data_IF_467849582748
#
_entry.id   IF_467849582748
#
_cell.length_a   1.000
_cell.length_b   1.000
_cell.length_c   1.000
_cell.angle_alpha   90.00
_cell.angle_beta   90.00
_cell.angle_gamma   90.00
#
_symmetry.space_group_name_H-M   'P 1'
#
loop_
_entity.id
_entity.type
_entity.pdbx_description
1 polymer ?
#
# COMPACT_ATOMS: atom_id res chain seq x y z
N UNK A 1 -2.87 -7.33 2.57
CA UNK A 1 -3.27 -8.93 2.42
C UNK A 1 -4.40 -8.87 2.35
N UNK A 2 -5.37 -9.25 0.77
CA UNK A 2 -6.71 -9.49 1.00
C UNK A 2 -7.27 -10.91 1.56
N UNK A 3 -8.32 -10.56 2.70
CA UNK A 3 -8.71 -11.79 3.32
C UNK A 3 -9.09 -13.08 1.75
N UNK A 4 -8.32 -13.65 1.85
CA UNK A 4 -9.22 -15.06 0.89
C UNK A 4 -10.15 -15.08 0.75
N UNK A 5 -11.24 -14.71 1.95
CA UNK A 5 -12.81 -14.78 1.79
C UNK A 5 -13.34 -13.99 2.49
N UNK A 6 -13.92 -12.62 1.80
CA UNK A 6 -14.69 -11.83 2.72
C UNK A 6 -15.67 -11.97 3.36
N UNK A 7 -16.54 -13.28 3.24
CA UNK A 7 -17.55 -14.06 4.37
C UNK A 7 -16.91 -14.37 5.45
N UNK A 8 -15.39 -14.83 5.72
CA UNK A 8 -15.19 -15.53 6.61
C UNK A 8 -14.69 -14.31 7.62
N UNK A 9 -14.24 -13.26 7.20
CA UNK A 9 -14.23 -11.89 7.48
C UNK A 9 -15.11 -11.51 8.33
N UNK A 10 -16.26 -11.09 7.65
CA UNK A 10 -17.65 -10.67 8.00
C UNK A 10 -18.42 -11.62 9.17
N UNK A 11 -18.41 -12.89 9.18
CA UNK A 11 -19.08 -13.78 9.77
C UNK A 11 -18.24 -13.56 11.33
N UNK A 12 -17.05 -13.79 11.47
CA UNK A 12 -16.25 -13.52 12.43
C UNK A 12 -16.04 -12.33 12.75
N UNK A 13 -16.41 -11.08 12.30
CA UNK A 13 -16.35 -10.14 13.16
C UNK A 13 -17.86 -9.95 13.49
N UNK A 14 -19.06 -10.35 13.18
CA UNK A 14 -20.14 -10.39 13.58
C UNK A 14 -20.29 -11.39 14.78
N UNK A 15 -19.53 -12.79 15.44
CA UNK A 15 -19.66 -13.13 16.12
C UNK A 15 -18.80 -13.08 17.12
N UNK A 16 -17.73 -12.43 17.09
CA UNK A 16 -16.71 -10.98 18.20
C UNK A 16 -17.88 -10.13 19.00
N UNK A 17 -18.50 -9.16 18.09
CA UNK A 17 -19.49 -8.17 18.64
C UNK A 17 -20.43 -9.46 19.28
N UNK A 18 -21.72 -9.92 18.72
CA UNK A 18 -22.46 -10.53 19.21
C UNK A 18 -22.00 -11.20 20.47
N UNK A 19 -20.97 -11.82 20.57
CA UNK A 19 -20.34 -12.88 22.03
C UNK A 19 -19.79 -11.98 23.05
N UNK A 20 -19.46 -10.62 22.75
CA UNK A 20 -19.05 -9.97 22.81
C UNK A 20 -17.52 -9.99 23.70
N UNK A 21 -16.98 -11.17 23.17
CA UNK A 21 -15.62 -11.44 22.82
C UNK A 21 -13.79 -10.39 22.93
N UNK A 22 -13.43 -10.41 23.63
CA UNK A 22 -11.96 -10.15 23.53
C UNK A 22 -11.53 -10.51 22.17
N UNK A 23 -10.57 -9.49 21.82
CA UNK A 23 -10.53 -9.91 20.01
C UNK A 23 -9.09 -10.75 20.39
N UNK A 24 -8.41 -10.81 21.27
CA UNK A 24 -7.05 -11.55 21.31
C UNK A 24 -8.14 -13.04 21.97
N UNK A 25 -8.99 -13.50 22.57
CA UNK A 25 -9.57 -14.54 23.05
C UNK A 25 -10.41 -15.15 21.53
N UNK A 26 -10.91 -14.13 20.90
CA UNK A 26 -11.45 -14.65 19.85
C UNK A 26 -10.96 -14.74 18.65
N UNK A 27 -8.98 -14.49 18.74
CA UNK A 27 -8.49 -14.74 17.29
C UNK A 27 -8.33 -16.21 17.55
N UNK A 28 -7.71 -16.72 19.03
CA UNK A 28 -7.63 -18.02 19.34
C UNK A 28 -8.84 -19.06 18.96
N UNK A 29 -10.47 -18.40 19.21
CA UNK A 29 -11.17 -18.83 18.96
C UNK A 29 -11.10 -19.27 17.52
N UNK A 30 -10.76 -18.36 16.50
CA UNK A 30 -11.12 -18.57 15.30
C UNK A 30 -10.22 -19.05 14.70
N UNK A 31 -9.08 -20.06 15.27
CA UNK A 31 -7.93 -19.61 14.10
C UNK A 31 -6.79 -19.09 14.12
N UNK A 32 -7.26 -17.30 13.62
CA UNK A 32 -6.61 -16.72 13.48
C UNK A 32 -5.32 -15.85 14.09
N UNK A 33 -4.49 -15.18 13.41
CA UNK A 33 -3.48 -14.34 13.60
C UNK A 33 -4.13 -12.90 14.31
N UNK A 34 -3.50 -12.74 16.03
CA UNK A 34 -4.54 -11.64 16.18
C UNK A 34 -4.50 -10.36 15.76
N UNK A 35 -3.78 -9.92 14.61
CA UNK A 35 -3.38 -8.64 14.00
C UNK A 35 -3.95 -8.62 12.91
N UNK A 36 -4.68 -9.96 12.26
CA UNK A 36 -5.62 -9.90 10.85
C UNK A 36 -7.44 -10.01 11.48
N UNK A 37 -7.56 -10.28 12.72
CA UNK A 37 -8.89 -10.12 13.46
C UNK A 37 -8.86 -8.17 13.62
N UNK A 38 -7.90 -7.97 14.43
CA UNK A 38 -7.84 -6.39 14.80
C UNK A 38 -7.60 -5.74 13.34
N UNK A 39 -7.60 -6.20 12.37
CA UNK A 39 -7.57 -5.79 10.31
C UNK A 39 -9.03 -5.60 10.69
N UNK A 40 -9.35 -6.95 10.69
CA UNK A 40 -10.78 -6.90 10.09
C UNK A 40 -12.19 -6.30 10.91
N UNK A 41 -11.56 -5.89 12.19
CA UNK A 41 -12.44 -5.74 12.80
C UNK A 41 -12.49 -3.52 13.05
N UNK A 42 -10.82 -3.34 12.35
CA UNK A 42 -11.04 -1.63 12.40
C UNK A 42 -11.48 -1.68 10.78
N UNK A 43 -11.78 -2.78 10.35
CA UNK A 43 -12.67 -1.94 8.56
C UNK A 43 -14.17 -2.82 8.93
N UNK A 44 -14.81 -3.58 9.87
CA UNK A 44 -16.07 -3.86 10.59
C UNK A 44 -16.86 -2.38 10.60
N UNK A 45 -17.96 -2.07 9.96
CA UNK A 45 -18.76 -0.66 10.03
C UNK A 45 -19.86 -0.78 9.76
N UNK A 46 -21.08 -0.73 10.38
CA UNK A 46 -22.46 -0.94 10.23
C UNK A 46 -22.90 -2.24 9.72
N UNK A 47 -22.85 -3.17 10.27
CA UNK A 47 -22.53 -4.78 9.51
C UNK A 47 -22.25 -5.26 8.65
N UNK A 48 -21.06 -4.13 8.04
CA UNK A 48 -20.37 -4.77 6.86
C UNK A 48 -18.68 -4.68 7.03
N UNK A 49 -18.28 -5.15 6.64
CA UNK A 49 -16.44 -5.41 5.89
C UNK A 49 -16.33 -3.68 4.71
N UNK A 50 -15.94 -2.93 5.76
CA UNK A 50 -15.61 -1.86 4.46
C UNK A 50 -14.22 -2.12 3.92
N UNK A 51 -14.18 -2.22 2.71
CA UNK A 51 -12.98 -2.50 2.28
C UNK A 51 -12.26 -0.85 2.18
N UNK A 52 -10.86 -1.62 2.79
CA UNK A 52 -9.70 -0.35 3.23
C UNK A 52 -9.79 0.53 1.81
N UNK A 53 -10.56 1.23 1.75
CA UNK A 53 -10.08 2.06 0.75
C UNK A 53 -8.95 2.88 1.29
N UNK A 54 -7.77 2.59 0.95
CA UNK A 54 -6.54 3.15 0.83
C UNK A 54 -6.72 4.39 -0.76
N UNK A 55 -7.55 5.11 0.21
CA UNK A 55 -7.60 6.30 -0.71
C UNK A 55 -7.44 7.35 0.40
N UNK A 56 -5.88 7.68 0.31
CA UNK A 56 -5.51 9.07 0.01
C UNK A 56 -6.87 10.10 -0.69
N UNK A 57 -7.33 10.78 0.10
CA UNK A 57 -8.38 11.46 -0.33
C UNK A 57 -7.41 12.24 -1.89
N UNK A 58 -8.31 11.75 -2.83
CA UNK A 58 -7.56 12.20 -4.33
C UNK A 58 -7.27 13.55 -4.43
N UNK A 59 -7.62 15.06 -3.72
CA UNK A 59 -6.88 16.25 -4.14
C UNK A 59 -5.65 16.37 -3.11
N UNK A 60 -5.76 15.71 -1.65
CA UNK A 60 -4.36 15.28 -1.18
C UNK A 60 -3.10 15.04 -2.29
N UNK A 61 -3.76 13.90 -2.68
CA UNK A 61 -2.83 13.36 -2.92
C UNK A 61 -1.70 13.80 -4.39
N UNK A 62 -2.60 14.54 -4.72
CA UNK A 62 -2.56 15.81 -6.36
C UNK A 62 -1.57 16.44 -6.08
N UNK A 63 -2.29 17.24 -4.88
CA UNK A 63 -1.56 18.52 -4.63
C UNK A 63 -0.29 18.24 -3.91
N UNK A 64 0.07 17.04 -3.30
CA UNK A 64 1.51 16.41 -3.06
C UNK A 64 2.14 16.05 -3.98
N UNK A 65 2.17 15.62 -5.01
CA UNK A 65 2.96 15.75 -6.39
C UNK A 65 2.78 16.48 -6.74
N UNK A 66 2.43 17.47 -7.02
CA UNK A 66 2.45 19.05 -7.59
C UNK A 66 3.51 19.48 -6.74
N UNK A 67 3.62 19.22 -5.45
CA UNK A 67 4.71 19.81 -4.15
C UNK A 67 5.91 19.50 -4.85
N UNK A 68 5.94 17.79 -5.44
CA UNK A 68 6.86 17.11 -5.72
C UNK A 68 8.08 17.46 -6.86
N UNK A 69 7.02 17.94 -8.11
CA UNK A 69 7.27 18.25 -9.60
C UNK A 69 7.71 19.78 -9.04
N UNK A 70 7.49 20.29 -8.19
CA UNK A 70 7.87 21.77 -8.21
C UNK A 70 9.09 21.90 -7.25
N UNK A 71 9.73 21.09 -6.28
CA UNK A 71 10.62 20.91 -5.64
C UNK A 71 11.75 20.14 -6.38
N UNK A 72 11.92 19.26 -6.86
CA UNK A 72 12.53 18.38 -8.06
C UNK A 72 13.01 19.41 -9.60
N UNK A 73 11.71 20.22 -9.60
CA UNK A 73 12.30 21.15 -10.53
C UNK A 73 13.36 22.36 -10.51
N UNK A 74 13.11 22.82 -8.91
CA UNK A 74 14.29 23.50 -8.14
C UNK A 74 15.53 23.00 -7.87
N UNK A 75 15.42 21.55 -7.75
CA UNK A 75 16.64 21.19 -7.08
C UNK A 75 17.12 19.82 -7.88
N UNK A 76 17.99 19.12 -7.74
CA UNK A 76 18.40 18.13 -8.59
C UNK A 76 18.49 16.98 -7.47
N UNK A 77 18.01 17.08 -6.62
CA UNK A 77 18.34 16.21 -4.98
C UNK A 77 17.22 16.70 -4.11
N UNK A 78 15.86 16.68 -3.92
CA UNK A 78 15.29 16.38 -2.96
C UNK A 78 14.86 16.25 -1.38
N UNK A 79 15.81 17.37 -0.62
CA UNK A 79 16.15 16.88 0.78
C UNK A 79 14.80 16.55 1.59
N UNK A 80 14.56 15.26 2.13
CA UNK A 80 13.43 15.14 2.84
C UNK A 80 13.01 15.69 4.07
N UNK A 81 13.67 16.29 4.87
CA UNK A 81 13.78 17.34 5.82
C UNK A 81 12.82 18.00 5.21
N UNK A 82 13.46 19.06 3.97
CA UNK A 82 12.59 20.42 3.60
C UNK A 82 11.57 19.95 3.11
N UNK A 83 11.38 18.49 2.24
CA UNK A 83 9.64 18.29 1.48
C UNK A 83 9.19 17.70 2.67
N UNK A 84 9.29 17.21 3.39
CA UNK A 84 8.30 17.48 5.12
C UNK A 84 7.98 19.01 5.47
N UNK A 85 8.72 19.54 5.69
CA UNK A 85 8.52 21.12 6.26
C UNK A 85 7.64 21.99 5.57
N UNK A 86 7.94 21.39 3.83
CA UNK A 86 6.46 21.90 2.71
C UNK A 86 5.27 21.79 2.91
N UNK A 87 5.63 19.97 3.19
CA UNK A 87 4.03 19.71 2.87
C UNK A 87 3.48 20.09 4.77
N UNK A 88 3.86 20.35 5.49
CA UNK A 88 3.37 21.40 6.71
C UNK A 88 3.27 22.48 6.48
N UNK A 89 3.93 23.51 6.16
CA UNK A 89 3.66 24.78 5.71
C UNK A 89 2.57 24.63 4.46
N UNK A 90 3.03 24.08 3.44
CA UNK A 90 1.89 24.80 2.64
C UNK A 90 0.10 23.76 2.01
N UNK A 91 0.45 22.48 2.76
CA UNK A 91 -0.46 22.00 2.35
C UNK A 91 -0.68 21.57 4.35
N UNK A 92 -0.32 21.66 5.51
CA UNK A 92 -0.90 21.68 6.29
C UNK A 92 -0.59 20.20 7.11
N UNK A 93 0.36 19.44 5.92
CA UNK A 93 0.72 17.90 6.22
C UNK A 93 1.71 17.43 7.18
N UNK A 94 1.30 17.22 8.09
CA UNK A 94 2.43 16.74 9.58
C UNK A 94 3.02 15.38 9.12
N UNK A 95 3.41 14.60 8.36
CA UNK A 95 3.66 13.18 8.38
C UNK A 95 5.58 13.42 8.94
N UNK A 96 5.74 12.06 9.57
CA UNK A 96 7.16 11.31 9.69
C UNK A 96 8.15 11.21 8.08
N UNK A 97 9.39 11.61 8.47
CA UNK A 97 10.28 11.42 7.44
C UNK A 97 10.12 10.20 6.73
N UNK A 98 9.54 8.81 7.28
CA UNK A 98 9.70 7.84 6.92
C UNK A 98 8.52 7.36 5.78
N UNK A 99 7.51 8.34 6.34
CA UNK A 99 6.23 8.21 5.30
C UNK A 99 6.30 8.98 4.48
N UNK A 100 7.06 10.31 4.40
CA UNK A 100 7.68 11.09 3.65
C UNK A 100 8.62 10.72 2.55
N UNK A 101 9.27 9.86 3.09
CA UNK A 101 10.44 8.73 2.02
C UNK A 101 9.46 7.62 1.16
N UNK A 102 8.83 7.15 1.83
CA UNK A 102 7.94 6.15 1.40
C UNK A 102 7.16 7.15 -0.13
N UNK A 103 6.55 8.26 0.00
CA UNK A 103 5.36 8.63 -0.76
C UNK A 103 6.39 9.01 -1.71
N UNK A 104 7.76 10.24 -1.58
CA UNK A 104 8.79 10.41 -2.73
C UNK A 104 9.20 8.87 -3.71
N UNK A 105 9.78 8.10 -3.23
CA UNK A 105 10.22 6.86 -3.79
C UNK A 105 8.94 6.20 -4.62
N UNK A 106 7.57 5.76 -4.27
CA UNK A 106 6.36 5.88 -4.71
C UNK A 106 6.66 6.81 -6.22
N UNK A 107 6.52 8.14 -6.17
CA UNK A 107 6.24 9.01 -7.00
C UNK A 107 7.28 8.00 -7.85
N UNK A 108 8.24 8.72 -7.94
CA UNK A 108 9.45 8.23 -8.38
C UNK A 108 9.45 7.15 -9.19
N UNK A 109 9.20 6.04 -8.76
CA UNK A 109 9.17 4.54 -9.65
C UNK A 109 7.75 5.15 -10.20
N UNK A 110 6.64 5.97 -10.23
CA UNK A 110 5.82 5.68 -11.14
C UNK A 110 6.20 7.30 -12.04
N UNK A 111 6.79 7.92 -12.09
CA UNK A 111 7.70 8.85 -12.72
C UNK A 111 8.53 8.38 -13.52
N UNK A 112 9.34 7.25 -13.74
CA UNK A 112 10.37 6.39 -14.02
C UNK A 112 9.91 6.34 -15.65
N UNK A 113 8.79 6.12 -15.49
CA UNK A 113 8.03 5.41 -16.97
C UNK A 113 7.69 7.14 -18.07
N UNK A 114 8.04 7.89 -17.47
CA UNK A 114 7.41 9.15 -18.33
C UNK A 114 8.51 9.64 -18.75
N UNK A 115 9.84 9.14 -18.44
CA UNK A 115 11.44 10.55 -19.15
C UNK A 115 12.24 9.74 -20.14
N UNK A 116 11.69 8.81 -20.78
CA UNK A 116 11.59 7.70 -21.64
C UNK A 116 11.97 8.13 -22.85
N UNK A 117 12.20 9.75 -23.24
CA UNK A 117 12.40 10.03 -24.27
C UNK A 117 13.95 9.91 -25.21
N UNK A 118 14.21 8.67 -25.49
CA UNK A 118 15.15 8.39 -26.57
C UNK A 118 15.27 7.32 -27.17
N UNK A 119 14.78 6.75 -28.05
CA UNK A 119 14.88 5.58 -29.21
C UNK A 119 16.37 4.53 -28.53
N UNK A 120 15.66 3.28 -27.98
CA UNK A 120 16.51 1.77 -28.74
C UNK A 120 15.76 1.29 -28.81
N UNK A 121 15.58 0.89 -30.23
CA UNK A 121 15.45 -0.29 -30.68
C UNK A 121 15.70 -1.67 -30.22
N UNK A 122 14.26 -2.42 -29.27
CA UNK A 122 14.58 -3.53 -28.81
C UNK A 122 14.01 -4.29 -30.21
N UNK A 123 15.29 -4.67 -30.91
CA UNK A 123 15.40 -5.98 -31.52
C UNK A 123 15.26 -7.13 -31.25
N UNK A 124 14.58 -7.98 -31.82
CA UNK A 124 14.31 -9.58 -31.36
C UNK A 124 15.26 -10.08 -30.65
N UNK A 125 14.45 -11.60 -30.13
CA UNK A 125 15.25 -12.57 -29.73
C UNK A 125 15.45 -12.69 -28.14
N UNK A 126 14.98 -13.19 -27.47
CA UNK A 126 15.21 -14.62 -27.08
C UNK A 126 14.18 -15.61 -26.50
N UNK A 127 13.88 -16.37 -27.38
CA UNK A 127 13.26 -17.76 -27.04
C UNK A 127 13.62 -18.66 -25.71
N UNK A 128 13.06 -18.69 -25.00
CA UNK A 128 13.28 -19.36 -23.98
C UNK A 128 13.21 -20.77 -24.28
N UNK A 129 14.26 -21.42 -24.04
CA UNK A 129 14.14 -23.03 -23.89
C UNK A 129 14.50 -23.40 -22.80
N UNK A 130 14.65 -24.73 -22.71
CA UNK A 130 13.60 -25.88 -22.15
C UNK A 130 13.39 -26.14 -20.66
N UNK A 131 12.50 -26.33 -20.16
CA UNK A 131 12.01 -26.92 -18.82
C UNK A 131 13.01 -28.50 -18.87
N UNK A 132 13.64 -28.24 -17.74
CA UNK A 132 14.23 -29.93 -17.22
C UNK A 132 13.91 -30.52 -16.48
N UNK A 133 13.82 -31.56 -15.95
CA UNK A 133 13.87 -32.81 -14.91
C UNK A 133 12.76 -32.46 -14.33
N UNK A 134 11.74 -33.25 -14.37
CA UNK A 134 11.13 -34.26 -13.90
C UNK A 134 12.28 -35.00 -12.97
N UNK A 135 11.93 -35.25 -11.44
CA UNK A 135 12.36 -36.53 -10.51
C UNK A 135 11.72 -36.50 -9.62
N UNK A 136 10.63 -37.97 -9.92
CA UNK A 136 9.67 -38.73 -9.12
C UNK A 136 11.29 -39.06 -8.52
N UNK A 137 11.14 -39.30 -6.66
CA UNK A 137 11.45 -40.84 -6.67
C UNK A 137 11.64 -40.32 -4.51
N UNK A 138 10.80 -41.14 -3.71
CA UNK A 138 10.89 -41.31 -2.33
C UNK A 138 10.63 -40.27 -1.27
#
# INVERSE_FOLDING_TARGET
MRPRNPDIAQITCRAVIKLELCPHKAARIFGLHPRTLYHWMSQYRGGTLMESRSKTPRPLQEDVCKLFIEMKAQSSSVHLKELKDALAERLGINVCLSTVHNWLAKWESSNAMADGNSRASHSQHNTHNPHNSHNAHC
#
